data_IF_100131685809
#
_entry.id   IF_100131685809
#
_cell.length_a   1.000
_cell.length_b   1.000
_cell.length_c   1.000
_cell.angle_alpha   90.00
_cell.angle_beta   90.00
_cell.angle_gamma   90.00
#
_symmetry.space_group_name_H-M   'P 1'
#
loop_
_entity.id
_entity.type
_entity.pdbx_description
1 polymer ?
#
# COMPACT_ATOMS: atom_id res chain seq x y z
N UNK A 1 -10.70 -26.35 4.87
CA UNK A 1 -11.85 -25.50 5.55
C UNK A 1 -11.83 -24.95 7.07
N UNK A 2 -10.71 -25.84 7.59
CA UNK A 2 -10.35 -25.37 9.26
C UNK A 2 -9.25 -24.36 8.95
N UNK A 3 -8.30 -24.20 7.84
CA UNK A 3 -7.19 -23.21 7.70
C UNK A 3 -8.19 -20.98 8.01
N UNK A 4 -9.34 -21.22 6.93
CA UNK A 4 -9.45 -19.93 7.28
C UNK A 4 -10.47 -19.61 8.70
N UNK A 5 -10.79 -20.70 9.54
CA UNK A 5 -11.45 -20.09 11.01
C UNK A 5 -10.13 -19.85 11.87
N UNK A 6 -8.93 -20.55 12.00
CA UNK A 6 -7.47 -19.99 13.07
C UNK A 6 -6.66 -18.56 12.24
N UNK A 7 -7.12 -18.78 10.81
CA UNK A 7 -6.48 -17.19 10.42
C UNK A 7 -7.79 -15.95 10.63
N UNK A 8 -8.84 -16.18 10.66
CA UNK A 8 -9.47 -15.07 11.37
C UNK A 8 -9.38 -14.66 12.55
N UNK A 9 -9.35 -16.14 13.56
CA UNK A 9 -9.23 -15.90 14.85
C UNK A 9 -7.72 -14.93 15.35
N UNK A 10 -6.86 -15.47 14.37
CA UNK A 10 -5.23 -14.63 14.85
C UNK A 10 -5.40 -13.18 14.40
N UNK A 11 -6.34 -12.94 13.26
CA UNK A 11 -6.29 -11.64 12.46
C UNK A 11 -7.12 -10.86 14.02
N UNK A 12 -8.29 -11.11 13.96
CA UNK A 12 -8.65 -10.45 15.30
C UNK A 12 -7.96 -10.34 16.58
N UNK A 13 -7.27 -11.37 17.06
CA UNK A 13 -5.96 -11.33 18.32
C UNK A 13 -5.13 -9.54 17.49
N UNK A 14 -4.69 -9.70 16.42
CA UNK A 14 -3.91 -8.73 16.22
C UNK A 14 -4.46 -7.66 16.47
N UNK A 15 -5.77 -7.45 15.76
CA UNK A 15 -6.10 -6.51 15.49
C UNK A 15 -6.28 -5.73 17.26
N UNK A 16 -6.69 -7.06 18.17
CA UNK A 16 -7.17 -5.99 19.42
C UNK A 16 -5.90 -5.60 20.00
N UNK A 17 -4.82 -6.84 19.83
CA UNK A 17 -3.61 -6.24 20.57
C UNK A 17 -3.20 -4.56 20.17
N UNK A 18 -3.43 -4.18 17.98
CA UNK A 18 -2.35 -3.04 17.89
C UNK A 18 -3.25 -1.71 18.63
N UNK A 19 -4.98 -1.71 18.61
CA UNK A 19 -5.59 -1.39 19.19
C UNK A 19 -5.43 -0.94 20.95
N UNK A 20 -5.09 -2.46 21.48
CA UNK A 20 -4.46 -2.09 23.11
C UNK A 20 -3.52 -1.02 23.01
N UNK A 21 -2.23 -1.31 22.11
CA UNK A 21 -1.26 -0.54 21.74
C UNK A 21 -1.33 0.86 21.97
N UNK A 22 -2.31 1.16 21.03
CA UNK A 22 -2.16 2.31 20.47
C UNK A 22 -3.35 3.68 21.70
N UNK A 23 -4.01 2.69 22.61
CA UNK A 23 -4.93 3.01 23.65
C UNK A 23 -3.67 3.35 24.76
N UNK A 24 -2.86 2.61 25.15
CA UNK A 24 -1.99 2.05 25.89
C UNK A 24 -0.66 3.85 25.95
N UNK A 25 -0.46 3.82 24.86
CA UNK A 25 0.82 5.19 24.14
C UNK A 25 -0.23 6.49 24.34
N UNK A 26 -1.67 6.40 23.99
CA UNK A 26 -2.64 7.65 24.13
C UNK A 26 -2.51 7.47 25.91
N UNK A 27 -2.60 6.72 26.49
CA UNK A 27 -2.51 7.40 28.03
C UNK A 27 -1.46 7.39 28.53
N UNK A 28 -0.47 7.18 27.76
CA UNK A 28 0.82 7.40 28.35
C UNK A 28 1.21 8.76 27.83
N UNK A 29 0.85 9.62 26.63
CA UNK A 29 1.34 10.77 26.51
C UNK A 29 0.68 12.19 27.17
N UNK A 30 0.06 11.61 27.95
CA UNK A 30 -0.42 12.97 29.07
C UNK A 30 0.84 13.00 29.95
N UNK A 31 1.63 11.92 30.52
CA UNK A 31 2.60 11.97 31.49
C UNK A 31 4.01 12.51 30.98
N UNK A 32 3.88 12.72 29.54
CA UNK A 32 4.97 13.74 29.49
C UNK A 32 4.80 15.15 29.02
N UNK A 33 3.64 15.61 29.56
CA UNK A 33 3.22 16.78 29.44
C UNK A 33 2.88 17.55 31.14
N UNK A 34 3.48 16.78 32.03
CA UNK A 34 3.45 17.24 33.38
C UNK A 34 1.42 16.92 34.04
N UNK A 35 0.90 16.81 32.76
CA UNK A 35 -0.89 16.91 34.02
C UNK A 35 -0.95 15.59 33.79
N UNK A 36 -2.16 15.44 35.35
CA UNK A 36 -2.22 14.27 36.52
C UNK A 36 -3.03 13.36 35.33
N UNK A 37 -2.40 12.11 36.08
CA UNK A 37 -2.73 10.41 35.24
C UNK A 37 -3.85 10.83 34.41
N UNK A 38 -4.39 10.57 33.49
CA UNK A 38 -5.95 10.41 33.30
C UNK A 38 -6.19 9.50 34.05
N UNK A 39 -6.71 8.94 35.17
CA UNK A 39 -7.35 7.61 35.91
C UNK A 39 -8.41 6.70 34.62
N UNK A 40 -9.02 7.69 34.26
CA UNK A 40 -9.94 7.24 33.15
C UNK A 40 -9.62 6.52 31.97
N UNK A 41 -8.47 7.37 31.44
CA UNK A 41 -7.41 7.13 30.42
C UNK A 41 -6.94 5.57 30.40
N UNK A 42 -6.69 5.54 31.71
CA UNK A 42 -6.02 4.31 32.46
C UNK A 42 -6.99 2.92 32.44
N UNK A 43 -7.78 3.19 33.29
CA UNK A 43 -8.84 2.39 33.30
C UNK A 43 -9.46 1.73 31.86
N UNK A 44 -9.78 2.66 31.29
CA UNK A 44 -10.15 2.14 29.86
C UNK A 44 -9.13 0.99 28.87
N UNK A 45 -7.97 1.74 29.28
CA UNK A 45 -7.15 0.38 28.54
C UNK A 45 -6.87 -0.63 29.57
N UNK A 46 -7.39 -0.70 30.58
CA UNK A 46 -7.06 -2.24 31.23
C UNK A 46 -8.66 -3.16 30.71
N UNK A 47 -9.20 -2.25 31.16
CA UNK A 47 -10.83 -2.68 30.06
C UNK A 47 -10.64 -3.41 28.39
N UNK A 48 -10.01 -2.16 27.54
CA UNK A 48 -10.21 -2.78 26.45
C UNK A 48 -9.30 -4.68 26.77
N UNK A 49 -8.05 -4.22 27.10
CA UNK A 49 -6.97 -5.01 27.57
C UNK A 49 -7.42 -6.53 28.07
N UNK A 50 -8.82 -6.35 28.92
CA UNK A 50 -9.40 -7.79 29.53
C UNK A 50 -10.19 -8.24 28.27
N UNK A 51 -11.00 -7.38 27.62
CA UNK A 51 -12.35 -7.57 27.00
C UNK A 51 -11.15 -8.23 25.19
N UNK A 52 -10.22 -7.49 25.36
CA UNK A 52 -9.45 -8.65 24.26
C UNK A 52 -8.76 -9.97 24.20
N UNK A 53 -8.69 -9.80 25.73
CA UNK A 53 -8.01 -11.17 25.90
C UNK A 53 -9.50 -12.50 26.16
N UNK A 54 -10.06 -11.87 26.71
CA UNK A 54 -11.71 -12.75 27.25
C UNK A 54 -12.23 -12.76 26.44
N UNK A 55 -12.68 -12.06 25.46
CA UNK A 55 -13.78 -12.00 24.16
C UNK A 55 -13.60 -11.57 22.58
N UNK A 56 -12.42 -12.01 21.95
CA UNK A 56 -11.92 -11.46 21.13
C UNK A 56 -12.71 -12.06 19.59
N UNK A 57 -13.85 -12.22 20.08
CA UNK A 57 -15.06 -12.01 18.87
C UNK A 57 -15.92 -10.90 19.05
N UNK A 58 -16.20 -9.88 20.01
CA UNK A 58 -16.52 -8.95 20.07
C UNK A 58 -15.98 -7.59 19.10
N UNK A 59 -14.37 -7.93 18.62
CA UNK A 59 -13.55 -7.09 18.38
C UNK A 59 -13.86 -7.61 16.26
N UNK A 60 -14.57 -8.78 15.93
CA UNK A 60 -14.85 -9.29 14.81
C UNK A 60 -15.70 -8.44 13.80
N UNK A 61 -16.63 -7.91 14.37
CA UNK A 61 -17.42 -6.71 13.39
C UNK A 61 -16.77 -5.52 13.49
N UNK A 62 -15.97 -5.29 14.19
CA UNK A 62 -14.85 -3.69 14.08
C UNK A 62 -13.86 -3.92 13.11
N UNK A 63 -13.23 -5.00 13.10
CA UNK A 63 -12.14 -5.77 12.49
C UNK A 63 -12.19 -5.67 11.02
N UNK A 64 -14.06 -6.37 10.82
CA UNK A 64 -14.34 -6.46 9.30
C UNK A 64 -15.04 -4.93 8.86
N UNK A 65 -15.22 -4.32 9.44
CA UNK A 65 -15.81 -2.71 9.44
C UNK A 65 -14.20 -1.78 9.03
N UNK A 66 -13.19 -1.87 9.96
CA UNK A 66 -12.04 -1.14 9.86
C UNK A 66 -10.97 -1.77 8.46
N UNK A 67 -11.05 -3.11 7.88
CA UNK A 67 -10.63 -3.70 6.81
C UNK A 67 -11.47 -3.20 5.90
N UNK A 68 -12.61 -3.01 5.46
CA UNK A 68 -13.32 -2.88 4.33
C UNK A 68 -13.74 -1.16 4.14
N UNK A 69 -13.28 -0.17 5.22
CA UNK A 69 -12.80 0.70 5.55
C UNK A 69 -10.92 1.41 4.99
N UNK A 70 -10.68 0.22 5.19
CA UNK A 70 -9.16 0.27 4.72
C UNK A 70 -8.88 0.32 3.33
N UNK A 71 -10.24 -0.61 2.56
CA UNK A 71 -9.85 -1.31 1.30
C UNK A 71 -10.64 0.04 0.33
N UNK A 72 -11.47 0.24 0.80
CA UNK A 72 -11.90 1.70 0.30
C UNK A 72 -11.00 2.78 0.43
N UNK A 73 -10.47 3.11 1.45
CA UNK A 73 -9.03 3.95 1.44
C UNK A 73 -7.96 3.67 0.45
N UNK A 74 -7.85 2.59 0.46
CA UNK A 74 -6.73 1.93 -0.66
C UNK A 74 -7.24 2.13 -2.33
N UNK A 75 -8.46 2.16 -2.64
CA UNK A 75 -9.27 1.99 -3.83
C UNK A 75 -8.92 3.64 -4.19
N UNK A 76 -9.10 4.71 -3.40
CA UNK A 76 -9.12 6.10 -3.81
C UNK A 76 -7.35 6.18 -3.89
N UNK A 77 -6.56 5.80 -2.98
CA UNK A 77 -4.98 6.29 -2.57
C UNK A 77 -4.58 5.62 -3.66
N UNK A 78 -4.88 4.11 -4.36
CA UNK A 78 -4.03 3.79 -5.28
C UNK A 78 -4.24 4.56 -7.15
N UNK A 79 -5.41 4.83 -7.00
CA UNK A 79 -5.00 6.08 -8.63
C UNK A 79 -4.24 7.28 -8.04
N UNK A 80 -4.19 8.07 -6.99
CA UNK A 80 -3.27 9.02 -6.01
C UNK A 80 -2.28 9.11 -6.54
N UNK A 81 -1.60 7.62 -5.43
CA UNK A 81 -0.50 7.07 -5.73
C UNK A 81 0.19 7.25 -7.22
N UNK A 82 -0.62 6.39 -8.00
CA UNK A 82 -0.66 6.44 -9.83
C UNK A 82 -0.04 7.41 -10.64
N UNK A 83 -1.12 8.33 -9.82
CA UNK A 83 -1.05 9.57 -10.64
C UNK A 83 -0.15 10.54 -10.61
N UNK A 84 0.48 10.44 -8.61
CA UNK A 84 1.33 11.29 -8.49
C UNK A 84 2.85 10.76 -8.95
N UNK A 85 2.94 9.40 -9.49
CA UNK A 85 4.04 8.50 -10.08
C UNK A 85 4.29 9.36 -11.55
N UNK A 86 2.89 8.80 -11.98
CA UNK A 86 2.85 9.74 -13.27
C UNK A 86 3.63 10.71 -13.82
N UNK A 87 3.24 12.29 -12.39
CA UNK A 87 3.47 13.26 -12.91
C UNK A 87 4.59 13.67 -12.32
N UNK A 88 5.48 12.76 -11.56
CA UNK A 88 6.66 12.90 -10.80
C UNK A 88 7.96 12.27 -11.49
N UNK A 89 7.49 10.79 -11.70
CA UNK A 89 8.69 10.25 -12.43
C UNK A 89 8.50 10.29 -13.96
N UNK A 90 7.46 9.75 -14.30
CA UNK A 90 6.89 9.39 -15.52
C UNK A 90 6.69 10.67 -16.47
N UNK A 91 6.13 11.82 -16.17
CA UNK A 91 6.01 13.22 -17.12
C UNK A 91 7.50 13.84 -17.22
N UNK A 92 8.20 14.07 -16.06
CA UNK A 92 9.92 14.86 -16.53
C UNK A 92 10.84 14.08 -17.28
N UNK A 93 10.53 12.91 -17.01
CA UNK A 93 11.50 11.70 -17.90
C UNK A 93 11.15 11.99 -19.20
N UNK A 94 9.58 11.53 -19.73
CA UNK A 94 9.48 11.97 -21.04
C UNK A 94 9.99 13.87 -21.63
N UNK A 95 9.37 14.71 -20.85
CA UNK A 95 10.40 15.97 -20.96
C UNK A 95 11.66 15.87 -21.15
N UNK A 96 12.18 15.51 -20.30
CA UNK A 96 13.47 15.24 -20.51
C UNK A 96 14.33 14.79 -21.57
N UNK A 97 13.63 13.31 -21.98
CA UNK A 97 13.68 12.79 -23.53
C UNK A 97 13.09 13.45 -24.61
N UNK A 98 12.63 14.48 -24.45
CA UNK A 98 12.49 15.72 -25.53
C UNK A 98 13.43 17.03 -25.88
N UNK A 99 13.86 17.02 -24.44
CA UNK A 99 14.52 17.98 -24.07
C UNK A 99 15.94 17.84 -24.91
N UNK A 100 16.47 16.78 -24.80
CA UNK A 100 17.71 15.97 -25.24
C UNK A 100 17.64 15.48 -26.51
N UNK A 101 16.59 15.83 -27.43
CA UNK A 101 16.13 15.49 -28.37
C UNK A 101 16.66 13.97 -29.35
N UNK A 102 15.98 12.66 -27.98
CA UNK A 102 16.36 11.74 -28.54
C UNK A 102 14.92 10.97 -28.82
N UNK A 103 15.08 10.98 -30.63
CA UNK A 103 13.98 10.25 -31.37
C UNK A 103 14.13 9.03 -30.99
N UNK A 104 13.75 8.61 -29.82
CA UNK A 104 13.87 6.50 -29.73
C UNK A 104 12.91 6.49 -30.86
N UNK A 105 11.67 6.89 -30.97
CA UNK A 105 10.90 6.39 -31.96
C UNK A 105 10.99 6.46 -33.26
N UNK A 106 12.36 7.06 -34.03
CA UNK A 106 12.37 7.83 -35.45
C UNK A 106 11.48 8.57 -36.41
N UNK A 107 10.67 9.23 -35.35
CA UNK A 107 8.78 9.46 -35.97
C UNK A 107 9.42 11.11 -36.96
N UNK A 108 10.33 11.31 -37.07
CA UNK A 108 10.40 12.27 -37.91
C UNK A 108 11.37 11.73 -39.30
N UNK A 109 10.50 10.53 -39.26
CA UNK A 109 11.30 9.99 -40.71
C UNK A 109 10.63 10.26 -42.19
N UNK A 110 10.96 11.33 -42.75
CA UNK A 110 10.43 11.81 -44.09
C UNK A 110 10.86 11.13 -45.44
N UNK A 111 10.58 9.68 -45.01
CA UNK A 111 10.64 8.38 -45.99
C UNK A 111 9.34 8.26 -46.39
N UNK A 112 8.95 7.52 -47.66
CA UNK A 112 8.03 6.98 -47.90
C UNK A 112 7.53 5.72 -47.04
N UNK A 113 8.29 5.26 -46.42
CA UNK A 113 8.51 4.00 -45.53
C UNK A 113 9.08 3.85 -44.35
N UNK A 114 8.42 3.11 -43.17
CA UNK A 114 8.74 3.01 -41.65
C UNK A 114 10.40 1.73 -42.07
N UNK A 115 10.04 1.11 -43.08
CA UNK A 115 11.03 0.14 -43.38
C UNK A 115 12.52 0.10 -43.49
N UNK A 116 13.24 -0.13 -41.81
CA UNK A 116 14.67 0.38 -41.54
C UNK A 116 15.25 -1.25 -42.21
N UNK A 117 16.23 -0.56 -43.31
CA UNK A 117 17.09 -1.79 -44.35
C UNK A 117 17.80 -1.95 -43.37
N UNK A 118 17.82 -3.18 -42.74
CA UNK A 118 19.00 -4.34 -41.63
C UNK A 118 20.50 -4.46 -42.92
N UNK A 119 21.21 -3.88 -42.71
CA UNK A 119 22.33 -4.02 -43.15
C UNK A 119 23.06 -5.45 -43.09
N UNK A 120 22.55 -5.82 -41.97
CA UNK A 120 23.30 -7.71 -41.83
C UNK A 120 22.39 -8.43 -41.83
N UNK A 121 22.71 -9.48 -43.06
CA UNK A 121 22.24 -10.60 -43.40
C UNK A 121 21.52 -10.85 -41.77
N UNK A 122 20.19 -11.91 -41.88
CA UNK A 122 19.85 -12.89 -41.24
C UNK A 122 21.20 -14.32 -40.86
N UNK A 123 21.41 -14.65 -39.66
CA UNK A 123 21.81 -15.82 -39.40
C UNK A 123 21.55 -16.96 -39.58
N UNK A 124 21.77 -17.92 -39.98
CA UNK A 124 21.53 -18.83 -40.31
C UNK A 124 20.27 -19.84 -39.38
N UNK A 125 19.24 -20.04 -39.70
CA UNK A 125 17.82 -20.51 -38.83
C UNK A 125 18.35 -21.86 -38.83
N UNK A 126 19.00 -22.62 -38.83
CA UNK A 126 19.71 -24.03 -38.38
C UNK A 126 18.95 -24.52 -37.19
N UNK A 127 18.73 -23.52 -36.01
CA UNK A 127 18.00 -24.42 -35.07
C UNK A 127 17.10 -23.49 -33.83
N UNK A 128 16.02 -23.40 -34.71
CA UNK A 128 14.48 -23.36 -34.32
C UNK A 128 13.66 -23.89 -33.96
N UNK A 129 14.28 -25.37 -33.86
CA UNK A 129 13.19 -26.54 -33.19
C UNK A 129 14.19 -27.12 -32.54
#
# INVERSE_FOLDING_TARGET
MYNNIDEDKKNNIIFGILFSIIFLLISVYPLFKNENLNIWSLLIAIVLLLITILKPSIFRPLNKIWIKFGVFLGKFISPIIMFIIFFAVVTPTGILMKIFRKDTMNLKSNRSSYWINRSNKPGKMNKQF
#
